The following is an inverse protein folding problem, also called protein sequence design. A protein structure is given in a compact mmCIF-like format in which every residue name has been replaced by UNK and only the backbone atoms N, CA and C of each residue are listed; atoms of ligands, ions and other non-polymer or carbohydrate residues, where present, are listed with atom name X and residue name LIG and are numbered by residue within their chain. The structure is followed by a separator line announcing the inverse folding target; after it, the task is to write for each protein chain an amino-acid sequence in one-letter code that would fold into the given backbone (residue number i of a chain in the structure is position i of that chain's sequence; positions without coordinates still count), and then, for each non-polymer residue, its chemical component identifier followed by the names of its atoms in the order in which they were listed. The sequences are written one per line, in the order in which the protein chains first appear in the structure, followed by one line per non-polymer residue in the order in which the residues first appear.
data_IF_039805746224
#
_entry.id   IF_039805746224
#
_cell.length_a   1.000
_cell.length_b   1.000
_cell.length_c   1.000
_cell.angle_alpha   90.00
_cell.angle_beta   90.00
_cell.angle_gamma   90.00
#
_symmetry.space_group_name_H-M   'P 1'
#
loop_
_entity.id
_entity.type
_entity.pdbx_description
1 polymer ?
#
# COMPACT_ATOMS: atom_id res chain seq x y z
N UNK A 1 10.07 -27.50 38.90
CA UNK A 1 11.21 -27.32 39.52
C UNK A 1 11.65 -26.10 38.23
N UNK A 2 11.85 -25.27 38.94
CA UNK A 2 12.43 -23.83 37.81
C UNK A 2 13.54 -23.94 37.79
N UNK A 3 14.74 -23.83 36.87
CA UNK A 3 14.77 -21.95 36.93
C UNK A 3 14.86 -21.63 35.33
N UNK A 4 14.89 -20.08 34.70
CA UNK A 4 15.09 -19.03 34.90
C UNK A 4 14.55 -18.00 33.99
N UNK A 5 14.36 -16.53 34.21
CA UNK A 5 14.59 -15.15 33.05
C UNK A 5 13.88 -14.09 34.35
N UNK A 6 15.43 -13.72 34.82
CA UNK A 6 14.59 -12.63 35.68
C UNK A 6 15.03 -11.12 34.71
N UNK A 7 14.62 -10.03 35.29
CA UNK A 7 15.31 -8.68 35.14
C UNK A 7 14.95 -8.28 33.42
N UNK A 8 14.27 -7.02 33.51
CA UNK A 8 14.49 -5.93 35.10
C UNK A 8 12.81 -4.86 34.32
N UNK A 9 11.98 -4.34 35.56
CA UNK A 9 10.94 -3.51 35.12
C UNK A 9 11.29 -1.94 35.22
N UNK A 10 10.65 -0.98 34.95
CA UNK A 10 10.97 0.45 35.39
C UNK A 10 9.40 1.37 35.04
N UNK A 11 8.75 1.52 35.64
CA UNK A 11 7.13 2.13 36.26
C UNK A 11 7.77 3.78 36.05
N UNK A 12 6.54 4.35 35.39
CA UNK A 12 5.77 5.27 35.39
C UNK A 12 4.89 5.45 35.36
N UNK A 13 3.32 4.92 35.33
CA UNK A 13 2.93 6.45 35.70
C UNK A 13 1.17 6.48 35.35
N UNK A 14 0.38 5.52 35.97
CA UNK A 14 -1.32 5.80 35.25
C UNK A 14 -1.40 7.21 36.81
N UNK A 15 -2.50 7.59 35.93
CA UNK A 15 -4.10 8.69 36.15
C UNK A 15 -5.12 8.38 35.90
N UNK A 16 -6.20 7.67 35.78
CA UNK A 16 -7.65 7.84 35.06
C UNK A 16 -8.22 7.81 35.82
N UNK A 17 -8.54 8.26 37.02
CA UNK A 17 -9.98 8.44 37.66
C UNK A 17 -11.15 8.50 37.48
N UNK A 18 -11.84 7.11 36.96
CA UNK A 18 -13.18 7.00 36.78
C UNK A 18 -14.18 7.07 37.78
N UNK A 19 -15.01 8.15 38.20
CA UNK A 19 -15.86 7.87 39.32
C UNK A 19 -17.28 7.70 38.74
N UNK A 20 -17.75 6.35 39.46
CA UNK A 20 -18.99 5.78 39.02
C UNK A 20 -19.60 6.20 40.46
N UNK A 21 -20.54 6.62 40.95
CA UNK A 21 -21.46 6.88 42.24
C UNK A 21 -22.73 6.18 41.49
N UNK A 22 -23.37 5.28 42.30
CA UNK A 22 -24.54 5.24 42.00
C UNK A 22 -25.27 5.40 43.42
N UNK A 23 -26.62 5.76 43.21
CA UNK A 23 -27.80 6.29 44.19
C UNK A 23 -29.20 6.06 43.60
N UNK A 24 -30.07 4.52 44.35
CA UNK A 24 -31.12 4.26 43.70
C UNK A 24 -32.45 5.04 44.16
N UNK A 25 -33.40 5.67 43.31
CA UNK A 25 -34.87 5.09 43.80
C UNK A 25 -35.79 6.14 44.73
N UNK A 26 -36.64 6.59 43.30
CA UNK A 26 -37.85 6.66 43.89
C UNK A 26 -38.73 6.77 42.61
N UNK A 27 -39.66 5.98 42.81
CA UNK A 27 -40.67 5.59 41.79
C UNK A 27 -41.78 6.23 42.02
N UNK A 28 -42.37 6.99 40.75
CA UNK A 28 -43.58 7.81 40.89
C UNK A 28 -44.18 7.48 39.20
N UNK A 29 -45.57 6.79 38.75
CA UNK A 29 -45.99 6.49 37.96
C UNK A 29 -46.59 7.73 37.08
N UNK A 30 -46.62 7.03 35.73
CA UNK A 30 -47.07 8.56 34.88
C UNK A 30 -46.86 7.95 33.53
N UNK A 31 -48.09 6.87 32.90
CA UNK A 31 -48.36 7.17 31.73
C UNK A 31 -47.08 6.83 30.63
N UNK A 32 -47.91 6.24 29.77
CA UNK A 32 -47.05 5.54 28.52
C UNK A 32 -47.34 6.65 27.43
N UNK A 33 -46.34 7.46 27.05
CA UNK A 33 -46.45 8.29 26.12
C UNK A 33 -44.88 7.81 25.64
N UNK A 34 -45.57 7.28 23.87
CA UNK A 34 -45.24 7.14 22.67
C UNK A 34 -43.67 8.28 22.71
N UNK A 35 -42.69 7.83 21.99
CA UNK A 35 -41.52 9.01 22.00
C UNK A 35 -41.72 8.57 20.65
N UNK A 36 -42.87 9.57 20.01
CA UNK A 36 -42.51 10.31 18.34
C UNK A 36 -41.50 11.00 18.22
N UNK A 37 -40.69 10.70 17.91
CA UNK A 37 -40.12 11.42 17.31
C UNK A 37 -40.10 12.15 16.38
N UNK A 38 -40.77 13.36 16.62
CA UNK A 38 -41.33 14.45 15.79
C UNK A 38 -39.92 14.98 15.10
N UNK A 39 -39.63 14.56 13.87
CA UNK A 39 -39.22 15.45 13.00
C UNK A 39 -39.21 16.59 13.20
N UNK A 40 -39.13 17.83 13.84
CA UNK A 40 -39.66 18.71 13.87
C UNK A 40 -38.95 19.85 11.95
N UNK A 41 -40.38 19.67 11.63
CA UNK A 41 -39.89 20.24 10.19
C UNK A 41 -39.61 21.79 10.04
N UNK A 42 -38.29 22.11 10.36
CA UNK A 42 -37.58 23.00 10.38
C UNK A 42 -37.49 22.62 8.76
N UNK A 43 -38.37 24.02 8.26
CA UNK A 43 -38.48 24.11 6.91
C UNK A 43 -36.49 24.48 6.66
N UNK A 44 -35.91 23.32 6.34
CA UNK A 44 -35.00 23.78 5.57
C UNK A 44 -35.74 24.77 4.51
N UNK A 45 -34.17 26.24 5.03
CA UNK A 45 -34.44 27.00 3.80
C UNK A 45 -34.52 26.72 2.66
N UNK A 46 -35.59 26.31 2.09
CA UNK A 46 -35.02 25.99 0.10
C UNK A 46 -34.85 27.53 -0.29
N UNK A 47 -33.08 27.27 0.01
CA UNK A 47 -32.61 28.52 -0.96
C UNK A 47 -33.40 28.27 -2.09
N UNK A 48 -34.16 29.28 -2.68
CA UNK A 48 -34.83 29.83 -3.53
C UNK A 48 -34.06 29.49 -4.78
N UNK A 49 -33.96 28.92 -5.62
CA UNK A 49 -33.55 28.04 -7.13
C UNK A 49 -34.37 29.11 -7.64
N UNK A 50 -34.39 30.23 -7.41
CA UNK A 50 -34.90 31.89 -8.46
C UNK A 50 -33.49 31.49 -9.52
N UNK A 51 -33.21 30.64 -10.56
CA UNK A 51 -32.47 30.36 -11.52
C UNK A 51 -33.19 29.10 -12.42
N UNK A 52 -34.43 29.66 -13.17
CA UNK A 52 -35.27 29.31 -14.18
C UNK A 52 -34.59 28.30 -15.04
N UNK A 53 -34.63 27.18 -15.40
CA UNK A 53 -34.32 26.05 -16.95
C UNK A 53 -33.50 25.15 -16.34
N UNK A 54 -31.92 25.23 -16.09
CA UNK A 54 -31.42 24.34 -15.98
C UNK A 54 -30.79 23.83 -14.53
N UNK A 55 -31.03 22.73 -14.22
CA UNK A 55 -31.17 22.13 -12.38
C UNK A 55 -29.45 22.56 -12.43
N UNK A 56 -28.67 22.25 -13.28
CA UNK A 56 -27.17 22.77 -13.23
C UNK A 56 -26.55 23.83 -13.58
N UNK A 57 -26.59 24.83 -13.87
CA UNK A 57 -25.48 25.75 -13.79
C UNK A 57 -24.28 25.67 -13.55
N UNK A 58 -23.60 24.23 -14.04
CA UNK A 58 -22.00 24.09 -13.77
C UNK A 58 -21.32 25.52 -13.93
N UNK A 59 -20.38 26.46 -13.03
CA UNK A 59 -19.37 27.13 -13.38
C UNK A 59 -18.65 27.01 -14.94
N UNK A 60 -19.42 27.50 -15.92
CA UNK A 60 -18.89 27.42 -16.53
C UNK A 60 -17.14 27.57 -17.24
N UNK A 61 -16.49 28.05 -16.13
CA UNK A 61 -15.62 28.71 -16.10
C UNK A 61 -14.10 27.12 -15.72
N UNK A 62 -14.95 26.40 -14.73
CA UNK A 62 -14.51 25.34 -14.66
C UNK A 62 -14.30 24.66 -15.36
N UNK A 63 -15.13 24.16 -17.01
CA UNK A 63 -15.35 23.20 -17.72
C UNK A 63 -14.40 24.02 -18.97
N UNK A 64 -14.26 25.73 -18.91
CA UNK A 64 -13.23 25.97 -20.16
C UNK A 64 -12.31 25.38 -20.77
N UNK A 65 -11.92 24.43 -20.00
CA UNK A 65 -10.37 23.54 -20.84
C UNK A 65 -11.27 22.80 -22.14
N UNK A 66 -12.87 22.51 -22.09
CA UNK A 66 -13.31 21.36 -22.50
C UNK A 66 -13.73 22.26 -23.70
N UNK A 67 -14.06 22.98 -23.76
CA UNK A 67 -14.84 24.12 -24.96
C UNK A 67 -14.30 24.31 -26.19
N UNK A 68 -12.68 24.08 -26.52
CA UNK A 68 -12.12 23.84 -27.76
C UNK A 68 -11.05 23.57 -27.93
N UNK A 69 -10.53 22.68 -27.31
CA UNK A 69 -9.14 21.92 -27.40
C UNK A 69 -9.09 20.90 -27.67
N UNK A 70 -9.09 20.40 -29.15
CA UNK A 70 -8.71 19.03 -30.46
C UNK A 70 -7.76 18.90 -29.70
N UNK A 71 -6.80 19.27 -29.02
CA UNK A 71 -5.04 18.34 -28.97
C UNK A 71 -5.14 17.69 -28.29
N UNK A 72 -6.17 17.31 -27.21
CA UNK A 72 -5.47 15.70 -27.06
C UNK A 72 -7.25 14.87 -26.79
N UNK A 73 -7.08 13.50 -27.80
CA UNK A 73 -7.68 12.50 -28.15
C UNK A 73 -8.07 11.46 -27.02
N UNK A 74 -8.96 12.44 -25.90
CA UNK A 74 -8.91 11.56 -25.03
C UNK A 74 -9.46 9.92 -24.80
N UNK A 75 -10.38 9.61 -25.91
CA UNK A 75 -10.18 7.92 -26.58
C UNK A 75 -9.85 6.79 -25.93
N UNK A 76 -7.99 7.04 -26.04
CA UNK A 76 -7.04 6.18 -26.02
C UNK A 76 -6.61 5.86 -24.50
N UNK A 77 -6.87 7.28 -23.47
CA UNK A 77 -6.45 7.46 -22.48
C UNK A 77 -7.54 6.62 -21.17
N UNK A 78 -6.93 6.25 -20.29
CA UNK A 78 -7.56 6.06 -18.79
C UNK A 78 -6.79 6.34 -17.73
N UNK A 79 -7.94 6.42 -16.78
CA UNK A 79 -7.30 7.10 -15.53
C UNK A 79 -7.84 6.45 -14.26
N UNK A 80 -7.12 5.87 -13.21
CA UNK A 80 -7.18 5.17 -11.91
C UNK A 80 -6.84 5.94 -11.14
N UNK A 81 -8.14 6.09 -10.36
CA UNK A 81 -7.94 6.88 -8.78
C UNK A 81 -7.64 5.86 -8.05
N UNK A 82 -6.26 6.08 -7.36
CA UNK A 82 -5.95 5.30 -6.43
C UNK A 82 -6.29 5.33 -4.68
N UNK A 83 -5.97 6.39 -4.17
CA UNK A 83 -6.34 6.68 -3.22
C UNK A 83 -6.50 8.52 -2.66
N UNK A 84 -7.49 8.40 -1.88
CA UNK A 84 -7.47 9.80 -0.78
C UNK A 84 -6.21 9.96 -0.02
N UNK A 85 -5.52 11.31 -0.05
CA UNK A 85 -4.95 11.49 1.11
C UNK A 85 -4.70 12.79 1.45
N UNK A 86 -3.85 13.16 2.22
CA UNK A 86 -3.72 14.47 3.17
C UNK A 86 -2.38 15.10 3.22
N UNK A 87 -2.20 15.92 2.29
CA UNK A 87 -1.06 16.69 2.40
C UNK A 87 -0.86 18.35 2.67
N UNK A 88 -0.08 18.70 3.34
CA UNK A 88 0.15 19.92 4.08
C UNK A 88 -1.26 20.53 4.09
N UNK A 89 -1.68 19.70 5.09
CA UNK A 89 -3.25 19.98 5.81
C UNK A 89 -4.65 20.11 4.19
N UNK A 90 -4.46 19.75 3.50
CA UNK A 90 -4.99 19.63 2.20
C UNK A 90 -5.19 18.22 1.47
N UNK A 91 -6.45 18.04 1.12
CA UNK A 91 -6.44 16.80 0.62
C UNK A 91 -6.86 16.36 -0.67
N UNK A 92 -5.91 15.59 -0.99
CA UNK A 92 -5.90 15.02 -2.35
C UNK A 92 -6.01 13.90 -3.25
N UNK A 93 -6.62 13.28 -4.30
CA UNK A 93 -6.91 12.05 -4.56
C UNK A 93 -5.77 11.84 -5.82
N UNK A 94 -4.96 11.06 -5.73
CA UNK A 94 -3.81 10.54 -6.09
C UNK A 94 -4.19 9.71 -7.06
N UNK A 95 -3.83 9.76 -8.56
CA UNK A 95 -4.23 9.19 -9.58
C UNK A 95 -3.76 8.72 -10.44
N UNK A 96 -3.52 7.47 -10.99
CA UNK A 96 -3.01 7.01 -12.24
C UNK A 96 -3.52 7.60 -13.52
N UNK A 97 -2.64 8.29 -14.78
CA UNK A 97 -2.94 8.44 -15.97
C UNK A 97 -2.46 7.05 -16.83
N UNK A 98 -3.11 6.34 -17.70
CA UNK A 98 -2.45 5.65 -18.76
C UNK A 98 -2.60 6.06 -19.80
N UNK A 99 -1.80 6.12 -20.60
CA UNK A 99 -1.73 6.99 -22.08
C UNK A 99 -2.53 5.89 -23.56
N UNK A 100 -2.07 6.69 -24.60
CA UNK A 100 -3.09 6.04 -25.99
C UNK A 100 -2.59 4.36 -25.92
N UNK A 101 -3.72 3.80 -26.63
CA UNK A 101 -4.56 2.37 -26.41
C UNK A 101 -4.61 1.85 -25.31
N UNK A 102 -4.42 2.28 -24.08
CA UNK A 102 -4.35 1.27 -22.67
C UNK A 102 -5.99 1.24 -22.16
N UNK A 103 -7.48 1.03 -22.50
CA UNK A 103 -8.39 0.85 -22.15
C UNK A 103 -8.54 0.01 -20.41
N UNK A 104 -7.56 -0.33 -20.29
CA UNK A 104 -7.35 -1.49 -19.08
C UNK A 104 -6.49 -1.57 -18.24
N UNK A 105 -5.93 0.06 -18.62
CA UNK A 105 -4.94 0.33 -16.99
C UNK A 105 -3.99 -0.72 -17.33
N UNK A 106 -3.53 -1.33 -18.40
CA UNK A 106 -3.04 -2.86 -17.90
C UNK A 106 -1.02 -2.74 -18.29
N UNK A 107 -0.93 -1.83 -19.99
CA UNK A 107 0.48 -1.89 -20.01
C UNK A 107 1.38 -0.51 -20.06
N UNK A 108 0.78 0.84 -19.82
CA UNK A 108 1.71 1.62 -20.05
C UNK A 108 1.46 3.03 -19.14
N UNK A 109 1.86 2.96 -17.99
CA UNK A 109 1.42 4.14 -17.35
C UNK A 109 2.20 4.75 -17.53
N UNK A 110 1.75 6.36 -17.37
CA UNK A 110 2.43 7.93 -17.70
C UNK A 110 3.19 8.07 -16.64
N UNK A 111 2.18 8.66 -15.38
CA UNK A 111 2.94 9.06 -14.27
C UNK A 111 1.68 8.85 -12.94
N UNK A 112 1.84 9.21 -11.70
CA UNK A 112 0.78 9.74 -10.83
C UNK A 112 1.30 10.62 -10.88
N UNK A 113 -0.28 10.84 -10.35
CA UNK A 113 -0.74 12.90 -10.58
C UNK A 113 -1.58 12.87 -9.08
N UNK A 114 -1.83 13.84 -8.82
CA UNK A 114 -1.94 14.75 -7.62
C UNK A 114 -3.30 15.81 -8.26
N UNK A 115 -4.19 15.54 -7.51
CA UNK A 115 -5.48 16.67 -8.20
C UNK A 115 -6.37 16.73 -6.79
N UNK A 116 -6.72 18.04 -5.71
CA UNK A 116 -7.60 18.14 -4.95
C UNK A 116 -9.49 17.25 -5.17
N UNK A 117 -9.36 17.39 -3.80
CA UNK A 117 -10.49 16.05 -4.03
C UNK A 117 -12.07 16.61 -4.21
N UNK A 118 -11.65 18.24 -3.79
CA UNK A 118 -12.93 18.84 -4.39
C UNK A 118 -13.49 18.86 -6.18
N UNK A 119 -12.05 19.49 -7.08
CA UNK A 119 -12.01 19.08 -8.14
C UNK A 119 -12.15 17.69 -8.87
N UNK A 120 -11.61 17.01 -8.23
CA UNK A 120 -11.56 15.79 -8.80
C UNK A 120 -13.18 14.88 -8.74
N UNK A 121 -13.62 15.37 -7.57
CA UNK A 121 -15.20 14.66 -7.69
C UNK A 121 -16.00 15.37 -8.37
N UNK A 122 -15.61 16.62 -8.39
CA UNK A 122 -16.73 17.75 -9.38
C UNK A 122 -16.54 16.60 -11.00
N UNK A 123 -15.10 16.65 -11.20
CA UNK A 123 -15.04 16.03 -12.58
C UNK A 123 -15.71 14.38 -12.89
N UNK A 124 -15.28 14.01 -11.57
CA UNK A 124 -15.55 12.31 -11.72
C UNK A 124 -17.28 12.25 -11.59
N UNK A 125 -18.09 12.85 -10.91
CA UNK A 125 -19.43 13.18 -10.78
C UNK A 125 -19.94 13.71 -12.37
N UNK A 126 -19.39 14.24 -12.90
CA UNK A 126 -19.69 15.23 -14.34
C UNK A 126 -19.84 14.23 -15.14
N UNK A 127 -18.50 13.19 -15.50
CA UNK A 127 -18.16 12.57 -16.19
C UNK A 127 -19.08 11.34 -15.78
N UNK A 128 -19.52 10.85 -15.04
CA UNK A 128 -20.63 9.56 -14.48
C UNK A 128 -22.09 10.46 -15.05
N UNK A 129 -21.91 11.28 -15.04
CA UNK A 129 -23.90 12.17 -15.19
C UNK A 129 -23.70 11.69 -17.05
N UNK A 130 -22.86 12.18 -17.30
CA UNK A 130 -22.80 11.66 -19.11
C UNK A 130 -22.69 10.63 -19.40
N UNK A 131 -21.66 9.68 -18.80
CA UNK A 131 -22.24 8.45 -18.58
C UNK A 131 -23.13 7.45 -18.56
N UNK A 132 -24.02 7.89 -17.27
CA UNK A 132 -25.44 7.59 -17.46
C UNK A 132 -26.71 7.89 -18.69
N UNK A 133 -25.87 9.05 -18.83
CA UNK A 133 -26.76 9.86 -19.61
C UNK A 133 -27.04 9.25 -20.98
N UNK A 134 -25.41 8.60 -21.91
CA UNK A 134 -25.28 7.86 -22.47
C UNK A 134 -25.92 6.49 -22.88
N UNK A 135 -26.43 5.89 -21.51
CA UNK A 135 -27.19 4.56 -21.08
C UNK A 135 -28.72 4.85 -21.18
N UNK A 136 -29.25 6.59 -21.01
CA UNK A 136 -30.58 6.62 -20.56
C UNK A 136 -31.24 6.64 -19.32
N UNK A 137 -29.73 6.74 -18.35
CA UNK A 137 -30.24 6.18 -17.13
C UNK A 137 -29.54 8.02 -16.53
N UNK A 138 -29.87 8.23 -15.21
CA UNK A 138 -29.51 9.04 -13.98
C UNK A 138 -28.44 8.87 -13.26
N UNK A 139 -27.62 9.10 -12.90
CA UNK A 139 -26.24 9.15 -12.04
C UNK A 139 -26.81 9.13 -10.76
N UNK A 140 -27.64 10.07 -10.39
CA UNK A 140 -28.44 10.22 -9.03
C UNK A 140 -28.08 11.82 -8.63
N UNK A 141 -28.90 11.75 -7.28
CA UNK A 141 -28.77 13.05 -6.73
C UNK A 141 -27.81 14.41 -6.72
N UNK A 142 -28.33 15.77 -7.06
CA UNK A 142 -27.13 16.63 -7.21
C UNK A 142 -26.40 17.12 -5.66
N UNK A 143 -27.09 16.51 -4.58
CA UNK A 143 -26.84 17.02 -2.99
C UNK A 143 -25.79 16.54 -2.87
N UNK A 144 -24.82 15.24 -3.06
CA UNK A 144 -23.61 15.06 -3.23
C UNK A 144 -22.35 15.63 -3.75
N UNK A 145 -22.67 17.10 -3.80
CA UNK A 145 -21.62 18.11 -4.92
C UNK A 145 -21.89 19.21 -4.06
N UNK A 146 -23.00 19.22 -3.18
CA UNK A 146 -23.23 20.81 -2.21
C UNK A 146 -22.02 20.60 -1.07
N UNK A 147 -21.00 19.54 -0.63
CA UNK A 147 -20.08 19.90 0.19
C UNK A 147 -18.78 19.82 -0.29
N UNK A 148 -18.57 20.28 -1.81
CA UNK A 148 -16.99 20.05 -2.31
C UNK A 148 -16.23 21.33 -2.33
N UNK A 149 -17.13 22.64 -2.08
CA UNK A 149 -16.77 23.75 -1.27
C UNK A 149 -16.87 23.74 0.02
N UNK A 150 -16.37 24.80 0.62
CA UNK A 150 -16.45 25.32 1.92
C UNK A 150 -18.10 25.86 1.73
N UNK A 151 -18.99 25.12 2.56
CA UNK A 151 -20.55 25.30 2.71
C UNK A 151 -21.04 25.44 4.00
N UNK A 152 -21.99 26.57 4.30
CA UNK A 152 -22.55 26.66 5.45
C UNK A 152 -23.60 25.66 5.98
N UNK A 153 -23.63 25.04 7.34
CA UNK A 153 -24.62 24.09 7.79
C UNK A 153 -24.76 24.51 8.83
N UNK A 154 -26.15 24.34 9.33
CA UNK A 154 -26.68 24.78 10.83
C UNK A 154 -27.27 23.81 11.32
N UNK A 155 -26.82 23.19 12.58
CA UNK A 155 -26.62 22.62 13.44
C UNK A 155 -26.51 22.68 14.59
N UNK A 156 -27.94 22.14 15.56
CA UNK A 156 -28.29 22.79 16.87
C UNK A 156 -28.02 24.33 17.73
N UNK A 157 -28.58 25.21 16.61
CA UNK A 157 -28.71 26.41 16.99
C UNK A 157 -26.82 27.12 16.18
N UNK A 158 -26.13 26.43 16.01
CA UNK A 158 -24.90 26.67 15.42
C UNK A 158 -24.52 26.94 14.34
N UNK A 159 -23.86 27.79 13.53
CA UNK A 159 -23.19 27.57 12.20
C UNK A 159 -21.70 26.99 12.29
N UNK A 160 -21.58 25.93 11.28
CA UNK A 160 -20.73 25.16 11.10
C UNK A 160 -20.79 25.12 9.58
N UNK A 161 -19.05 25.16 8.88
CA UNK A 161 -18.90 24.70 7.34
C UNK A 161 -18.35 23.48 7.30
N UNK A 162 -19.00 22.75 5.92
CA UNK A 162 -18.70 21.68 6.06
C UNK A 162 -17.96 21.47 4.32
N UNK A 163 -17.04 21.11 4.09
CA UNK A 163 -16.15 20.35 3.30
C UNK A 163 -15.88 18.70 3.15
N UNK A 164 -15.92 18.35 1.79
CA UNK A 164 -15.34 16.94 1.02
C UNK A 164 -14.29 16.82 1.64
N UNK A 165 -13.12 16.12 2.50
CA UNK A 165 -12.13 15.64 2.02
C UNK A 165 -11.62 14.42 2.30
N UNK A 166 -10.18 13.86 2.62
CA UNK A 166 -9.47 12.33 2.83
C UNK A 166 -9.37 11.80 4.37
N UNK A 167 -10.06 10.71 4.66
CA UNK A 167 -9.47 10.04 5.74
C UNK A 167 -8.10 9.98 6.16
N UNK A 168 -7.80 9.40 6.92
CA UNK A 168 -6.25 8.57 7.26
C UNK A 168 -6.28 7.15 6.63
N UNK A 169 -7.70 6.61 6.41
CA UNK A 169 -7.74 5.19 6.26
C UNK A 169 -7.76 5.02 4.19
N UNK A 170 -7.79 6.73 3.46
CA UNK A 170 -7.77 6.79 2.16
C UNK A 170 -9.38 7.01 1.37
N UNK A 171 -10.20 6.91 2.32
CA UNK A 171 -11.33 7.17 2.15
C UNK A 171 -11.99 8.54 1.94
N UNK A 172 -13.05 9.01 1.52
CA UNK A 172 -13.94 10.36 1.58
C UNK A 172 -14.90 10.25 2.66
N UNK A 173 -14.42 11.59 3.59
CA UNK A 173 -15.49 11.79 4.63
C UNK A 173 -15.99 13.59 4.50
N UNK A 174 -16.81 13.56 4.53
CA UNK A 174 -17.12 15.16 5.00
C UNK A 174 -16.59 15.54 6.75
N UNK A 175 -15.89 16.83 6.39
CA UNK A 175 -15.27 17.31 7.58
C UNK A 175 -16.08 18.51 7.87
N UNK A 176 -16.15 18.88 9.08
CA UNK A 176 -16.81 19.91 9.78
C UNK A 176 -15.78 20.78 10.49
N UNK A 177 -16.35 22.44 10.10
CA UNK A 177 -14.95 23.27 10.19
C UNK A 177 -15.92 24.54 11.13
N UNK A 178 -15.04 25.48 11.96
CA UNK A 178 -15.35 26.32 12.58
C UNK A 178 -15.97 27.62 11.35
N UNK A 179 -14.59 27.88 10.39
CA UNK A 179 -14.60 28.78 9.35
C UNK A 179 -15.05 28.84 8.44
N UNK A 180 -15.64 30.18 7.64
CA UNK A 180 -15.88 30.17 6.14
C UNK A 180 -15.02 29.81 5.36
N UNK A 181 -13.43 29.47 5.39
CA UNK A 181 -12.49 29.00 4.47
C UNK A 181 -12.04 27.77 5.00
N UNK A 182 -12.51 27.14 5.60
CA UNK A 182 -12.65 25.45 5.84
C UNK A 182 -11.05 25.30 6.39
N UNK A 183 -10.56 26.08 6.95
CA UNK A 183 -9.37 25.95 7.78
C UNK A 183 -8.87 25.34 9.02
N UNK A 184 -10.15 25.68 10.22
CA UNK A 184 -10.05 25.03 11.59
C UNK A 184 -11.22 24.01 11.66
N UNK A 185 -10.78 22.39 11.85
CA UNK A 185 -11.72 21.14 11.50
C UNK A 185 -12.38 21.29 13.05
N UNK A 186 -13.35 21.16 13.40
CA UNK A 186 -14.29 21.10 14.36
C UNK A 186 -14.37 19.56 14.26
N UNK A 187 -14.49 18.53 15.65
CA UNK A 187 -14.74 17.18 16.31
C UNK A 187 -16.14 17.13 15.87
N UNK A 188 -16.85 17.82 16.10
CA UNK A 188 -18.48 18.01 15.77
C UNK A 188 -18.97 17.33 15.11
N UNK A 189 -19.59 15.86 15.04
CA UNK A 189 -19.96 15.37 14.33
C UNK A 189 -21.93 15.22 13.75
N UNK A 190 -21.79 16.67 12.49
CA UNK A 190 -23.23 17.28 11.89
C UNK A 190 -24.12 15.63 11.39
N UNK A 191 -23.48 14.77 11.24
CA UNK A 191 -24.48 13.83 10.99
C UNK A 191 -24.55 13.80 9.17
N UNK A 192 -23.42 14.47 8.54
CA UNK A 192 -23.81 14.69 6.71
C UNK A 192 -23.17 13.64 6.41
N UNK A 193 -23.87 12.44 5.72
CA UNK A 193 -23.51 11.87 4.75
C UNK A 193 -22.65 12.50 3.10
N UNK A 194 -22.16 11.94 2.21
CA UNK A 194 -21.71 11.90 1.31
C UNK A 194 -21.86 10.60 -0.16
N UNK A 195 -22.70 10.95 -0.72
CA UNK A 195 -23.08 9.85 -1.48
C UNK A 195 -22.03 9.62 -2.64
N UNK A 196 -21.15 10.53 -2.43
CA UNK A 196 -20.39 10.29 -4.11
C UNK A 196 -19.14 8.77 -3.78
N UNK A 197 -19.67 8.56 -4.43
CA UNK A 197 -19.34 6.58 -5.00
C UNK A 197 -17.77 6.63 -6.12
N UNK A 198 -16.43 7.59 -5.79
CA UNK A 198 -15.53 7.43 -6.44
C UNK A 198 -14.88 6.23 -6.28
N UNK A 199 -14.85 5.32 -7.30
CA UNK A 199 -13.94 4.20 -7.15
C UNK A 199 -12.69 3.79 -7.55
N UNK A 200 -11.98 4.18 -6.25
CA UNK A 200 -10.47 3.68 -6.16
C UNK A 200 -10.03 1.96 -6.62
N UNK A 201 -8.82 2.26 -6.91
CA UNK A 201 -8.61 1.60 -7.90
C UNK A 201 -9.25 0.36 -8.95
N UNK A 202 -10.37 1.13 -9.23
CA UNK A 202 -10.71 1.03 -10.45
C UNK A 202 -10.67 1.42 -11.91
N UNK A 203 -10.03 1.02 -13.00
CA UNK A 203 -9.46 1.19 -14.07
C UNK A 203 -10.90 2.11 -14.61
N UNK A 204 -10.58 3.30 -15.14
CA UNK A 204 -12.01 4.31 -15.87
C UNK A 204 -11.52 4.99 -17.23
N UNK A 205 -11.80 4.15 -18.17
CA UNK A 205 -11.52 5.09 -20.08
C UNK A 205 -12.21 6.18 -19.39
N UNK A 206 -11.20 7.03 -20.45
CA UNK A 206 -11.57 8.65 -20.20
C UNK A 206 -12.86 8.92 -20.60
N UNK A 207 -12.87 8.58 -22.22
CA UNK A 207 -14.10 8.37 -23.02
C UNK A 207 -15.09 7.10 -22.48
N UNK A 208 -16.45 7.65 -22.66
CA UNK A 208 -17.37 6.11 -22.79
C UNK A 208 -18.04 6.04 -23.86
N UNK A 209 -18.02 4.95 -24.27
CA UNK A 209 -19.07 4.97 -26.00
C UNK A 209 -20.20 4.11 -24.99
N UNK A 210 -21.57 4.43 -25.95
CA UNK A 210 -22.97 4.45 -25.76
C UNK A 210 -22.93 3.08 -26.44
N UNK A 211 -23.16 2.26 -25.56
CA UNK A 211 -23.69 0.78 -25.90
C UNK A 211 -24.89 0.62 -26.82
N UNK A 212 -24.56 -0.16 -28.39
CA UNK A 212 -25.42 0.03 -29.38
C UNK A 212 -25.72 -1.57 -28.52
N UNK A 213 -27.45 -1.21 -28.03
CA UNK A 213 -28.34 -2.21 -27.66
C UNK A 213 -29.45 -2.39 -28.91
N UNK A 214 -28.94 -3.49 -30.06
CA UNK A 214 -29.79 -3.78 -31.13
C UNK A 214 -30.39 -2.69 -31.76
N UNK A 215 -30.69 -2.55 -33.27
CA UNK A 215 -31.17 -2.06 -34.01
C UNK A 215 -32.37 -1.20 -33.85
N UNK A 216 -33.02 -1.15 -32.67
CA UNK A 216 -34.61 -1.40 -32.98
C UNK A 216 -34.90 -0.35 -31.57
N UNK A 217 -33.90 -0.32 -30.34
CA UNK A 217 -34.17 0.41 -29.06
C UNK A 217 -33.35 1.16 -28.65
N UNK A 218 -33.06 1.84 -29.75
CA UNK A 218 -31.78 3.33 -28.96
C UNK A 218 -32.79 4.19 -28.84
N UNK A 219 -33.46 4.42 -28.23
CA UNK A 219 -33.35 5.92 -27.43
C UNK A 219 -32.78 6.53 -27.16
N UNK A 220 -32.11 7.46 -27.25
CA UNK A 220 -31.90 9.02 -27.33
C UNK A 220 -30.73 9.99 -27.81
N UNK A 221 -29.78 9.48 -28.24
CA UNK A 221 -28.86 10.20 -28.88
C UNK A 221 -28.48 9.77 -31.06
N UNK A 222 -29.04 10.81 -31.63
CA UNK A 222 -28.58 10.67 -33.15
C UNK A 222 -27.10 10.60 -32.73
N UNK A 223 -26.20 9.50 -32.46
CA UNK A 223 -25.16 8.72 -33.26
C UNK A 223 -24.87 8.84 -34.58
N UNK A 224 -24.67 10.13 -34.50
CA UNK A 224 -24.35 10.52 -36.75
C UNK A 224 -23.12 10.42 -36.37
N UNK A 225 -22.39 9.86 -37.86
CA UNK A 225 -20.63 10.17 -38.27
C UNK A 225 -19.97 10.59 -37.37
N UNK A 226 -20.71 12.25 -36.80
CA UNK A 226 -19.75 12.91 -36.54
C UNK A 226 -19.76 12.94 -34.85
N UNK A 227 -20.56 12.50 -34.27
CA UNK A 227 -20.83 12.10 -32.84
C UNK A 227 -18.83 11.19 -32.44
N UNK A 228 -19.12 10.32 -33.04
CA UNK A 228 -17.52 9.74 -33.14
C UNK A 228 -16.23 10.65 -32.74
N UNK A 229 -16.26 11.33 -33.90
CA UNK A 229 -14.89 12.50 -34.33
C UNK A 229 -15.50 13.71 -33.26
N UNK A 230 -16.41 14.09 -32.31
CA UNK A 230 -15.97 15.12 -31.09
C UNK A 230 -16.24 14.28 -30.03
N UNK A 231 -17.08 13.24 -29.73
CA UNK A 231 -16.81 13.11 -28.27
C UNK A 231 -16.03 12.00 -27.70
N UNK A 232 -14.80 11.54 -28.68
CA UNK A 232 -13.45 11.28 -28.40
C UNK A 232 -12.34 12.07 -27.77
N UNK A 233 -13.23 13.64 -27.90
CA UNK A 233 -12.16 14.62 -27.14
C UNK A 233 -13.00 15.36 -25.63
N UNK A 234 -13.91 14.54 -25.84
CA UNK A 234 -15.49 15.38 -24.60
C UNK A 234 -14.81 14.20 -23.64
N UNK A 235 -13.98 14.66 -22.55
CA UNK A 235 -13.47 13.69 -21.59
C UNK A 235 -13.69 15.40 -20.25
N UNK A 236 -14.79 15.04 -19.75
CA UNK A 236 -15.07 15.77 -18.05
C UNK A 236 -13.35 15.30 -16.95
N UNK A 237 -13.53 14.00 -16.27
CA UNK A 237 -12.62 13.76 -15.83
C UNK A 237 -11.12 13.63 -16.06
N UNK A 238 -10.96 13.51 -17.32
CA UNK A 238 -9.14 13.07 -17.84
C UNK A 238 -8.83 14.57 -18.52
N UNK A 239 -9.67 15.61 -19.08
CA UNK A 239 -9.39 16.82 -19.41
C UNK A 239 -9.37 17.45 -17.81
N UNK A 240 -10.27 17.73 -16.72
CA UNK A 240 -9.82 18.29 -15.60
C UNK A 240 -8.70 17.86 -14.75
N UNK A 241 -8.25 16.69 -15.16
CA UNK A 241 -6.83 15.37 -14.22
C UNK A 241 -5.91 16.17 -15.45
N UNK A 242 -6.02 16.39 -16.43
CA UNK A 242 -4.97 17.07 -17.42
C UNK A 242 -4.53 18.77 -17.04
N UNK A 243 -5.50 19.23 -17.25
CA UNK A 243 -5.56 21.25 -16.17
C UNK A 243 -4.61 21.01 -15.33
N UNK A 244 -5.65 20.26 -14.10
CA UNK A 244 -5.14 20.23 -12.72
C UNK A 244 -4.45 19.37 -12.05
N UNK A 245 -3.85 18.61 -12.82
CA UNK A 245 -2.56 17.69 -12.41
C UNK A 245 -1.56 18.13 -11.60
N UNK A 246 -0.91 17.79 -10.50
CA UNK A 246 0.05 18.16 -9.16
C UNK A 246 1.07 17.37 -9.84
N UNK A 247 2.18 16.77 -9.92
CA UNK A 247 3.13 15.95 -9.86
C UNK A 247 3.50 15.21 -8.54
N UNK A 248 2.87 14.07 -8.49
CA UNK A 248 3.07 13.06 -7.13
C UNK A 248 4.87 12.76 -7.21
N UNK A 249 5.10 13.55 -6.41
CA UNK A 249 6.52 13.36 -5.55
C UNK A 249 7.24 11.81 -5.31
N UNK A 250 8.36 11.63 -4.89
CA UNK A 250 8.39 10.30 -4.53
C UNK A 250 7.53 9.91 -3.09
N UNK A 251 7.56 11.11 -2.10
CA UNK A 251 6.99 10.21 -0.75
C UNK A 251 5.39 10.11 -1.05
N UNK A 252 4.25 10.60 -2.11
CA UNK A 252 3.20 10.42 -2.89
C UNK A 252 3.49 9.37 -3.12
N UNK A 253 4.19 9.53 -4.11
CA UNK A 253 4.01 7.59 -4.96
C UNK A 253 4.04 6.50 -3.37
N UNK A 254 4.98 6.44 -2.81
CA UNK A 254 5.41 5.45 -1.83
C UNK A 254 3.99 5.34 -1.10
N UNK A 255 3.35 6.34 -0.54
CA UNK A 255 1.62 6.66 -0.30
C UNK A 255 0.94 5.47 -0.73
N UNK A 256 0.84 6.24 -2.30
CA UNK A 256 0.16 5.59 -3.18
C UNK A 256 0.49 3.52 -3.33
N UNK A 257 1.99 3.50 -3.56
CA UNK A 257 2.58 2.25 -3.46
C UNK A 257 1.58 1.34 -2.02
N UNK A 258 1.94 1.56 -1.08
CA UNK A 258 1.45 1.18 -0.13
C UNK A 258 -0.62 0.81 -0.11
N UNK A 259 -1.40 2.01 -0.31
CA UNK A 259 -2.50 1.38 -0.70
C UNK A 259 -2.78 0.73 -1.38
N UNK A 260 -2.06 0.77 -2.54
CA UNK A 260 -2.46 -0.36 -3.99
C UNK A 260 -2.11 -1.69 -3.24
N UNK A 261 -1.02 -1.58 -2.54
CA UNK A 261 -0.86 -3.19 -2.14
C UNK A 261 -1.22 -4.06 -1.15
N UNK A 262 -2.43 -3.57 -0.88
CA UNK A 262 -3.67 -3.79 0.46
C UNK A 262 -4.92 -4.07 -0.67
N UNK A 263 -5.21 -3.88 -1.82
CA UNK A 263 -6.18 -4.13 -2.57
C UNK A 263 -5.79 -4.91 -3.68
N UNK A 264 -4.22 -5.76 -3.77
CA UNK A 264 -4.21 -6.31 -4.54
C UNK A 264 -3.64 -7.77 -4.04
N UNK A 265 -4.77 -8.53 -2.96
CA UNK A 265 -3.85 -9.81 -2.87
C UNK A 265 -4.78 -11.11 -3.33
N UNK A 266 -3.76 -10.96 -4.36
CA UNK A 266 -3.94 -12.19 -5.44
C UNK A 266 -2.78 -12.88 -4.69
N UNK A 267 -3.18 -13.62 -3.96
CA UNK A 267 -2.09 -14.46 -3.41
C UNK A 267 -1.11 -15.27 -3.85
N UNK A 268 -1.31 -15.48 -5.30
CA UNK A 268 -0.19 -16.27 -6.25
C UNK A 268 1.07 -15.27 -6.63
N UNK A 269 1.26 -14.25 -6.63
CA UNK A 269 1.65 -13.07 -7.51
C UNK A 269 3.45 -12.39 -6.49
N UNK A 270 3.05 -12.69 -5.03
CA UNK A 270 4.32 -12.36 -4.20
C UNK A 270 5.30 -13.25 -3.81
N UNK A 271 5.68 -14.59 -4.62
CA UNK A 271 6.60 -15.26 -4.13
C UNK A 271 7.67 -15.08 -4.90
N UNK A 272 8.18 -13.98 -4.70
CA UNK A 272 9.51 -13.69 -6.20
C UNK A 272 10.69 -12.64 -4.88
N UNK A 273 11.84 -13.47 -5.40
CA UNK A 273 12.78 -12.28 -4.70
C UNK A 273 13.28 -11.15 -5.56
N UNK A 274 13.27 -10.24 -4.15
CA UNK A 274 13.55 -8.38 -4.98
C UNK A 274 14.87 -8.69 -5.48
N UNK A 275 15.03 -7.65 -6.61
CA UNK A 275 16.75 -7.34 -6.95
C UNK A 275 17.47 -7.45 -5.79
N UNK A 276 16.92 -6.73 -4.84
CA UNK A 276 18.21 -6.19 -4.09
C UNK A 276 18.48 -7.94 -2.69
N UNK A 277 17.25 -8.68 -2.48
CA UNK A 277 17.33 -9.76 -1.98
C UNK A 277 18.31 -10.88 -2.69
N UNK A 278 17.97 -11.09 -4.32
CA UNK A 278 19.07 -11.81 -5.47
C UNK A 278 20.57 -11.34 -5.44
N UNK A 279 20.88 -10.10 -5.35
CA UNK A 279 22.05 -9.47 -5.18
C UNK A 279 22.84 -10.40 -4.19
N UNK A 280 21.48 -10.08 -2.39
CA UNK A 280 22.81 -10.64 -1.55
C UNK A 280 22.74 -12.40 -1.82
N UNK A 281 21.83 -12.68 -2.21
CA UNK A 281 21.69 -14.30 -2.13
C UNK A 281 22.85 -14.98 -3.35
N UNK A 282 23.17 -14.02 -3.99
CA UNK A 282 24.43 -14.27 -4.93
C UNK A 282 25.84 -14.17 -4.16
N UNK A 283 25.90 -12.76 -3.71
CA UNK A 283 26.79 -12.34 -2.73
C UNK A 283 27.35 -13.37 -1.35
N UNK A 284 26.04 -13.96 -1.15
CA UNK A 284 26.45 -14.98 0.40
C UNK A 284 26.28 -16.52 -0.55
N UNK A 285 25.78 -17.19 -1.09
CA UNK A 285 26.61 -18.14 -2.03
C UNK A 285 27.98 -18.06 -2.31
N UNK A 286 28.47 -16.73 -2.74
CA UNK A 286 30.11 -16.73 -2.85
C UNK A 286 30.85 -17.05 -1.77
N UNK A 287 30.33 -16.36 -0.70
CA UNK A 287 30.71 -16.33 0.64
C UNK A 287 31.45 -17.41 0.87
N UNK A 288 30.17 -19.18 0.55
CA UNK A 288 30.01 -19.96 1.07
C UNK A 288 31.45 -21.10 0.40
N UNK A 289 31.25 -20.81 -1.10
CA UNK A 289 32.44 -21.17 -1.46
C UNK A 289 33.54 -21.06 -1.00
N UNK A 290 33.65 -19.57 -1.15
CA UNK A 290 35.02 -19.07 -0.95
C UNK A 290 35.61 -19.88 0.62
N UNK A 291 34.91 -19.68 2.14
CA UNK A 291 34.60 -20.45 3.32
C UNK A 291 34.76 -22.03 2.94
N UNK A 292 34.28 -22.51 2.46
CA UNK A 292 34.34 -24.00 2.19
C UNK A 292 35.98 -23.99 1.61
N UNK A 293 36.42 -23.22 1.02
CA UNK A 293 37.70 -23.55 -0.33
C UNK A 293 38.99 -23.01 0.92
N UNK A 294 38.68 -21.83 1.67
CA UNK A 294 39.48 -21.53 2.48
C UNK A 294 39.84 -22.38 3.88
N UNK A 295 38.96 -23.46 4.39
CA UNK A 295 38.60 -24.48 5.26
C UNK A 295 39.44 -25.64 4.51
N UNK A 296 39.25 -25.44 3.26
CA UNK A 296 39.91 -26.80 2.85
C UNK A 296 41.58 -26.86 2.85
N UNK A 297 41.89 -25.79 2.10
CA UNK A 297 43.33 -25.18 1.88
C UNK A 297 44.19 -24.62 3.20
N UNK A 298 43.38 -24.57 4.17
CA UNK A 298 43.87 -24.74 5.67
C UNK A 298 44.44 -26.09 6.43
N UNK A 299 43.24 -26.75 6.05
CA UNK A 299 43.22 -28.55 6.11
C UNK A 299 44.37 -29.45 5.50
N UNK A 300 44.71 -28.26 4.31
CA UNK A 300 45.96 -29.06 3.59
C UNK A 300 47.27 -28.90 3.95
N UNK A 301 47.48 -27.57 4.75
CA UNK A 301 48.63 -27.15 5.37
C UNK A 301 48.61 -27.85 6.87
N UNK A 302 47.46 -28.39 7.45
CA UNK A 302 48.10 -28.95 8.29
C UNK A 302 48.57 -30.56 8.82
N UNK A 303 49.78 -30.99 9.46
CA UNK A 303 50.36 -31.69 9.69
C UNK A 303 49.16 -33.35 10.39
N UNK A 304 49.36 -34.45 9.92
CA UNK A 304 48.45 -35.32 10.50
C UNK A 304 48.50 -35.69 11.45
N UNK A 305 49.21 -34.94 12.61
CA UNK A 305 48.74 -34.99 13.81
C UNK A 305 47.50 -34.57 14.58
N UNK A 306 47.32 -33.65 13.84
CA UNK A 306 46.13 -32.29 14.08
C UNK A 306 44.62 -33.20 13.39
N UNK A 307 44.56 -34.05 12.50
CA UNK A 307 43.65 -35.30 11.83
C UNK A 307 42.88 -35.95 13.33
N UNK A 308 44.07 -36.30 14.02
CA UNK A 308 43.89 -37.55 15.48
C UNK A 308 42.80 -36.87 16.16
N UNK A 309 43.25 -35.79 16.46
CA UNK A 309 42.34 -34.77 17.38
C UNK A 309 41.44 -34.07 17.14
N UNK A 310 41.28 -34.25 15.70
CA UNK A 310 39.83 -33.87 15.25
C UNK A 310 39.17 -34.99 15.08
N UNK A 311 39.52 -36.37 15.21
CA UNK A 311 38.73 -37.74 15.21
C UNK A 311 38.25 -38.44 16.32
N UNK A 312 39.14 -37.87 17.36
CA UNK A 312 38.91 -37.55 19.11
C UNK A 312 37.70 -36.93 19.43
N UNK A 313 37.80 -35.79 18.08
CA UNK A 313 36.61 -34.70 19.20
C UNK A 313 35.32 -35.18 18.33
N UNK A 314 35.20 -35.75 17.15
CA UNK A 314 34.09 -36.61 16.40
C UNK A 314 33.44 -37.22 17.32
N UNK A 315 34.34 -38.59 17.62
CA UNK A 315 34.39 -39.64 18.01
C UNK A 315 33.67 -39.25 19.58
N UNK A 316 33.82 -37.86 20.51
CA UNK A 316 33.31 -37.83 21.97
C UNK A 316 31.48 -36.87 21.17
N UNK A 317 31.05 -36.78 19.95
CA UNK A 317 30.05 -36.80 19.88
C UNK A 317 29.12 -37.86 19.01
N UNK A 318 29.71 -38.79 18.96
CA UNK A 318 29.21 -40.34 18.61
C UNK A 318 29.35 -39.53 16.52
N UNK A 319 30.34 -39.19 16.14
CA UNK A 319 30.02 -38.57 14.73
C UNK A 319 31.00 -39.15 14.20
N UNK A 320 31.29 -40.75 13.50
CA UNK A 320 32.11 -41.65 12.62
C UNK A 320 32.16 -40.80 11.32
N UNK A 321 33.34 -40.56 11.13
CA UNK A 321 34.01 -39.79 9.90
C UNK A 321 33.21 -39.93 8.11
N UNK A 322 32.32 -40.91 8.53
CA UNK A 322 31.86 -41.23 7.42
C UNK A 322 30.41 -40.61 7.03
N UNK A 323 29.90 -40.06 8.17
CA UNK A 323 28.73 -39.46 8.40
C UNK A 323 28.72 -37.81 8.31
N UNK A 324 30.00 -37.28 8.28
CA UNK A 324 30.04 -35.76 7.90
C UNK A 324 30.02 -35.33 6.43
N UNK A 325 30.68 -36.36 5.65
CA UNK A 325 29.88 -35.51 4.25
C UNK A 325 28.41 -35.83 3.76
N UNK A 326 27.59 -37.25 4.14
CA UNK A 326 26.07 -36.92 3.73
C UNK A 326 25.38 -35.82 4.42
N UNK A 327 25.91 -35.48 5.52
CA UNK A 327 25.41 -34.20 6.42
C UNK A 327 25.41 -32.75 6.00
N UNK A 328 27.05 -32.84 5.46
CA UNK A 328 27.30 -31.15 5.24
C UNK A 328 26.30 -31.58 3.43
N UNK A 329 25.95 -32.56 2.81
CA UNK A 329 25.41 -32.76 1.39
C UNK A 329 24.16 -32.27 1.80
N UNK A 330 23.56 -32.98 2.69
CA UNK A 330 22.22 -32.57 3.47
C UNK A 330 21.97 -31.46 3.16
N UNK A 331 22.70 -30.44 3.90
CA UNK A 331 22.34 -29.18 4.55
C UNK A 331 22.17 -28.34 3.16
N UNK A 332 23.23 -28.42 2.01
CA UNK A 332 23.22 -28.03 1.05
C UNK A 332 21.89 -28.58 0.10
N UNK A 333 21.28 -29.20 -0.16
CA UNK A 333 20.82 -29.67 -0.43
C UNK A 333 19.24 -29.00 0.01
N UNK A 334 19.15 -28.50 1.40
CA UNK A 334 17.73 -28.35 2.07
C UNK A 334 18.33 -26.74 1.71
N UNK A 335 19.47 -25.94 1.86
CA UNK A 335 19.39 -24.51 1.33
C UNK A 335 18.97 -24.67 0.29
N UNK A 336 19.29 -25.26 -0.85
CA UNK A 336 18.20 -25.69 -2.41
C UNK A 336 17.25 -25.23 -2.61
N UNK A 337 16.92 -26.57 -1.55
CA UNK A 337 15.00 -26.75 -1.36
C UNK A 337 14.41 -25.64 -1.01
N UNK A 338 14.98 -24.97 -0.09
CA UNK A 338 14.67 -23.35 0.63
C UNK A 338 14.63 -22.71 -0.16
N UNK A 339 15.58 -22.37 -0.90
CA UNK A 339 15.51 -21.09 -2.18
C UNK A 339 14.58 -21.37 -2.97
N UNK A 340 14.09 -22.79 -3.41
CA UNK A 340 13.06 -23.20 -4.87
C UNK A 340 11.73 -22.88 -4.38
N UNK A 341 11.50 -23.13 -2.79
CA UNK A 341 10.17 -22.82 -2.01
C UNK A 341 10.19 -21.79 -1.89
N UNK A 342 10.81 -20.59 -2.18
CA UNK A 342 10.94 -19.30 -1.77
C UNK A 342 10.58 -19.20 -0.10
N UNK A 343 11.69 -19.68 0.61
CA UNK A 343 11.16 -19.45 2.02
C UNK A 343 12.23 -18.53 2.41
N UNK A 344 12.08 -17.58 2.29
CA UNK A 344 12.76 -16.74 2.78
C UNK A 344 13.36 -16.38 4.15
N UNK A 345 12.56 -16.41 4.69
CA UNK A 345 13.11 -16.62 6.20
C UNK A 345 14.28 -17.73 6.16
N UNK A 346 13.84 -18.50 6.02
CA UNK A 346 14.60 -19.84 6.38
C UNK A 346 15.70 -20.16 5.69
N UNK A 347 15.61 -19.52 4.13
CA UNK A 347 16.95 -19.49 3.46
C UNK A 347 17.44 -18.54 4.13
N UNK A 348 17.51 -17.27 4.69
CA UNK A 348 18.42 -16.48 5.12
C UNK A 348 18.92 -16.76 6.57
N UNK A 349 18.27 -17.80 7.36
CA UNK A 349 19.04 -18.60 8.25
C UNK A 349 19.78 -19.56 8.48
N UNK A 350 19.51 -19.95 7.21
CA UNK A 350 20.46 -21.31 6.94
C UNK A 350 21.55 -20.61 6.14
N UNK A 351 21.53 -19.64 5.92
CA UNK A 351 22.70 -19.41 4.85
C UNK A 351 23.84 -18.62 5.31
N UNK A 352 23.13 -17.43 6.30
CA UNK A 352 23.83 -17.07 7.25
C UNK A 352 24.52 -17.65 8.51
N UNK A 353 23.50 -18.65 8.23
CA UNK A 353 24.54 -19.56 9.74
C UNK A 353 25.38 -20.46 9.33
N UNK A 354 25.34 -20.96 7.93
CA UNK A 354 26.57 -21.64 7.57
C UNK A 354 27.57 -21.15 6.97
N UNK A 355 27.20 -19.76 7.01
CA UNK A 355 28.43 -19.08 6.30
C UNK A 355 29.43 -18.49 7.76
N UNK A 356 28.72 -18.08 9.03
CA UNK A 356 29.02 -17.79 10.40
C UNK A 356 29.81 -18.94 10.63
N UNK A 357 29.61 -20.13 10.79
CA UNK A 357 29.61 -21.46 11.14
C UNK A 357 30.86 -22.13 10.24
N UNK A 358 31.12 -21.18 9.09
CA UNK A 358 32.41 -21.87 8.64
C UNK A 358 33.08 -21.09 8.77
N UNK A 359 33.18 -19.48 8.84
CA UNK A 359 33.90 -18.78 9.37
C UNK A 359 34.45 -19.10 11.06
N UNK A 360 33.67 -19.17 11.85
CA UNK A 360 34.08 -19.18 13.33
C UNK A 360 35.12 -20.91 13.08
N UNK A 361 34.61 -22.00 12.11
CA UNK A 361 35.70 -22.94 12.31
C UNK A 361 37.22 -22.67 11.49
N UNK A 362 37.50 -22.06 10.50
CA UNK A 362 38.24 -21.39 9.94
C UNK A 362 38.96 -21.05 11.12
N UNK A 363 38.51 -19.97 11.94
CA UNK A 363 39.48 -18.95 12.72
C UNK A 363 39.55 -20.10 13.86
N UNK A 364 38.98 -21.47 14.45
CA UNK A 364 39.61 -21.87 14.81
C UNK A 364 40.81 -23.06 14.54
N UNK A 365 40.84 -22.70 13.04
CA UNK A 365 41.74 -24.00 12.53
C UNK A 365 42.95 -22.97 12.16
N UNK A 366 42.80 -21.70 12.33
CA UNK A 366 43.85 -21.00 11.56
C UNK A 366 44.53 -20.10 13.60
N UNK A 367 43.82 -20.70 14.74
CA UNK A 367 44.81 -20.04 15.96
C UNK A 367 45.11 -21.26 15.82
N UNK A 368 44.61 -22.68 15.92
CA UNK A 368 45.51 -23.77 16.23
C UNK A 368 46.71 -24.26 15.23
N UNK A 369 46.68 -23.43 14.24
CA UNK A 369 47.96 -23.63 13.10
C UNK A 369 49.20 -22.87 14.00
N UNK A 370 48.65 -21.22 14.66
CA UNK A 370 49.65 -20.65 15.11
C UNK A 370 50.16 -20.72 15.94
N UNK A 371 49.33 -21.60 16.86
CA UNK A 371 49.80 -22.32 17.89
C UNK A 371 51.22 -23.34 17.76
N UNK A 372 51.03 -24.24 17.07
CA UNK A 372 51.49 -25.80 16.40
C UNK A 372 53.16 -24.60 15.83
N UNK A 373 52.99 -23.42 15.00
CA UNK A 373 54.19 -22.93 14.64
C UNK A 373 55.09 -21.49 15.90
N UNK A 374 54.43 -21.82 16.78
CA UNK A 374 54.85 -20.85 17.85
C UNK A 374 55.61 -22.07 19.07
N UNK A 375 55.73 -23.50 18.53
CA UNK A 375 56.23 -24.11 19.49
C UNK A 375 57.17 -25.29 18.94
N UNK A 376 57.49 -24.46 18.02
CA UNK A 376 58.86 -24.90 16.97
C UNK A 376 60.31 -24.79 17.66
N UNK A 377 60.81 -25.36 19.20
CA UNK A 377 61.87 -26.00 19.00
C UNK A 377 61.78 -27.59 19.93
N UNK A 378 62.53 -28.14 19.10
CA UNK A 378 62.90 -29.03 19.62
C UNK A 378 60.80 -30.23 19.14
N UNK A 379 61.27 -31.08 18.07
CA UNK A 379 60.74 -32.35 17.93
C UNK A 379 60.77 -33.20 16.42
N UNK A 380 61.90 -32.54 15.85
CA UNK A 380 62.90 -33.38 14.53
C UNK A 380 63.68 -34.48 15.43
N UNK A 381 62.92 -35.59 15.88
CA UNK A 381 63.61 -36.90 15.72
C UNK A 381 63.20 -37.52 14.59
N UNK A 382 64.42 -37.89 13.93
CA UNK A 382 64.23 -39.05 12.72
C UNK A 382 63.87 -39.95 13.18
N UNK A 383 63.07 -40.19 13.03
CA UNK A 383 62.45 -41.75 12.95
C UNK A 383 62.56 -42.00 11.43
N UNK A 384 63.84 -42.82 11.13
CA UNK A 384 64.44 -43.53 10.09
C UNK A 384 63.54 -44.35 9.39
N UNK A 385 63.33 -44.36 8.38
CA UNK A 385 62.62 -45.66 7.49
C UNK A 385 63.84 -45.81 6.30
N UNK A 386 64.83 -46.33 6.97
CA UNK A 386 65.40 -47.01 6.00
C UNK A 386 64.33 -48.11 5.21
N UNK A 387 64.28 -48.61 4.75
CA UNK A 387 64.07 -49.92 3.95
C UNK A 387 64.07 -50.08 2.27
N UNK A 388 65.58 -50.73 1.76
CA UNK A 388 65.36 -50.88 0.55
C UNK A 388 65.97 -50.16 -0.75
#
# INVERSE_FOLDING_TARGET
MNPTNIILSLLVGRTAANAASSTRGASAGGDAAANEIVYKDHHQFERALSGSGDVMSFDDDFWSYDQRSMDTYWADYSIMPKKCMILNNKSYIAFTMYGKGHNSCTKKKEDTYLMEVGKFAKAYVGQKQLDYKYMGNNYGNPDALNYLTCTAVAYNDAYYYAKLGCTNQGGLKIYSYTDENCSQTTNTNIGLYNDIKISFNSCQSCVTWPKQTNDDDAEAIEVDDNFDNYHGYDSKLCGAADQFKENCGWGCQREVKKSSSSSSSNYNSKRSWGGFEKFCLCFWSFAMVLSVWLVLKQRRLMSREYAIVEEAAMNGVGLKKRHVFPISLGVVFFILLAMFMVWKKLTWILLIGTNVGLFAHFVYLRRKAKKAGNGGEGYIKDAGLEIS
#
